data_IF_281923925404
#
_entry.id   IF_281923925404
#
_cell.length_a   1.000
_cell.length_b   1.000
_cell.length_c   1.000
_cell.angle_alpha   90.00
_cell.angle_beta   90.00
_cell.angle_gamma   90.00
#
_symmetry.space_group_name_H-M   'P 1'
#
loop_
_entity.id
_entity.type
_entity.pdbx_description
1 polymer ?
#
# COMPACT_ATOMS: atom_id res chain seq x y z
N UNK A 1 45.77 -12.63 -0.25
CA UNK A 1 44.85 -11.54 -0.95
C UNK A 1 43.75 -11.95 -0.34
N UNK A 2 42.48 -11.37 0.38
CA UNK A 2 41.49 -11.98 0.36
C UNK A 2 40.26 -10.62 -0.11
N UNK A 3 40.09 -11.20 -1.48
CA UNK A 3 39.17 -10.40 -2.10
C UNK A 3 37.51 -10.40 -1.22
N UNK A 4 37.60 -8.68 -1.14
CA UNK A 4 36.26 -8.36 -0.44
C UNK A 4 35.22 -8.31 -1.46
N UNK A 5 34.52 -9.09 -1.76
CA UNK A 5 33.16 -8.97 -2.71
C UNK A 5 32.21 -8.30 -1.99
N UNK A 6 31.68 -7.01 -2.08
CA UNK A 6 30.36 -6.51 -2.18
C UNK A 6 29.19 -7.22 -1.70
N UNK A 7 28.20 -7.48 -0.55
CA UNK A 7 27.27 -8.46 -0.45
C UNK A 7 25.52 -7.21 -1.57
N UNK A 8 25.84 -7.61 -2.49
CA UNK A 8 25.01 -7.16 -3.50
C UNK A 8 23.66 -8.02 -2.11
N UNK A 9 22.48 -6.38 -2.29
CA UNK A 9 21.23 -6.39 -1.76
C UNK A 9 20.66 -7.75 -2.30
N UNK A 10 20.03 -8.46 -1.18
CA UNK A 10 18.78 -9.41 -1.85
C UNK A 10 18.01 -9.12 -2.74
N UNK A 11 17.79 -9.26 -3.96
CA UNK A 11 17.08 -8.89 -4.62
C UNK A 11 15.59 -9.51 -3.84
N UNK A 12 14.88 -8.94 -3.10
CA UNK A 12 13.69 -9.78 -2.78
C UNK A 12 12.15 -9.69 -3.61
N UNK A 13 12.22 -10.66 -4.30
CA UNK A 13 11.04 -10.80 -5.55
C UNK A 13 9.35 -10.25 -5.15
N UNK A 14 9.23 -9.02 -4.98
CA UNK A 14 7.69 -8.62 -4.82
C UNK A 14 6.49 -9.57 -4.77
N UNK A 15 5.84 -9.63 -4.02
CA UNK A 15 4.71 -10.93 -3.72
C UNK A 15 4.15 -10.60 -4.93
N UNK A 16 3.87 -11.88 -5.61
CA UNK A 16 3.16 -11.48 -7.13
C UNK A 16 1.85 -11.24 -6.99
N UNK A 17 1.39 -10.58 -7.78
CA UNK A 17 -0.24 -10.32 -7.55
C UNK A 17 -1.14 -11.35 -7.38
N UNK A 18 -1.27 -12.62 -7.85
CA UNK A 18 -1.52 -14.35 -7.40
C UNK A 18 -2.16 -14.43 -6.17
N UNK A 19 -0.68 -14.63 -5.59
CA UNK A 19 -0.86 -14.57 -4.16
C UNK A 19 -2.08 -13.09 -3.15
N UNK A 20 -1.76 -11.92 -3.75
CA UNK A 20 -2.44 -11.18 -3.43
C UNK A 20 -4.07 -11.03 -3.49
N UNK A 21 -4.27 -11.53 -4.83
CA UNK A 21 -5.51 -11.83 -5.43
C UNK A 21 -6.03 -13.46 -4.31
N UNK A 22 -5.13 -14.10 -4.04
CA UNK A 22 -6.12 -15.79 -2.82
C UNK A 22 -5.84 -14.79 -1.59
N UNK A 23 -5.62 -13.82 -1.42
CA UNK A 23 -5.89 -13.33 0.27
C UNK A 23 -6.99 -12.21 -0.14
N UNK A 24 -7.54 -12.77 -0.96
CA UNK A 24 -8.93 -11.30 -1.16
C UNK A 24 -8.64 -10.08 -1.34
N UNK A 25 -7.47 -9.55 -1.58
CA UNK A 25 -6.71 -8.06 -1.73
C UNK A 25 -7.73 -7.01 -3.23
N UNK A 26 -8.67 -7.93 -3.71
CA UNK A 26 -9.27 -7.23 -4.61
C UNK A 26 -10.69 -7.25 -4.85
N UNK A 27 -11.33 -5.69 -5.30
CA UNK A 27 -13.01 -5.10 -5.11
C UNK A 27 -13.02 -4.89 -6.60
N UNK A 28 -14.22 -4.13 -6.62
CA UNK A 28 -14.78 -3.71 -7.89
C UNK A 28 -14.32 -2.46 -8.30
N UNK A 29 -14.10 -1.88 -7.05
CA UNK A 29 -13.03 -0.80 -7.56
C UNK A 29 -11.86 -0.78 -7.35
N UNK A 30 -11.31 -1.84 -7.29
CA UNK A 30 -9.85 -2.37 -7.20
C UNK A 30 -9.45 -3.81 -7.74
N UNK A 31 -9.99 -3.75 -9.01
CA UNK A 31 -9.49 -5.23 -9.95
C UNK A 31 -8.14 -5.35 -10.29
N UNK A 32 -7.57 -6.82 -9.21
CA UNK A 32 -5.47 -6.44 -9.69
C UNK A 32 -5.72 -7.81 -10.47
N UNK A 33 -6.86 -8.42 -10.67
CA UNK A 33 -6.88 -9.73 -12.03
C UNK A 33 -6.93 -8.77 -13.33
N UNK A 34 -7.52 -7.86 -13.74
CA UNK A 34 -7.15 -7.52 -15.16
C UNK A 34 -5.79 -7.28 -15.33
N UNK A 35 -5.60 -6.64 -14.07
CA UNK A 35 -3.54 -6.08 -14.26
C UNK A 35 -2.90 -7.28 -14.71
N UNK A 36 -3.11 -8.71 -14.24
CA UNK A 36 -2.65 -9.83 -13.79
C UNK A 36 -2.71 -10.28 -16.11
N UNK A 37 -4.02 -10.02 -16.41
CA UNK A 37 -4.39 -10.84 -17.23
C UNK A 37 -3.76 -9.93 -18.39
N UNK A 38 -2.99 -8.55 -18.23
CA UNK A 38 -2.80 -7.78 -18.93
C UNK A 38 -1.07 -7.50 -19.14
N UNK A 39 -0.56 -8.29 -18.60
CA UNK A 39 0.82 -8.13 -18.05
C UNK A 39 1.15 -7.13 -17.80
N UNK A 40 0.72 -6.08 -17.07
CA UNK A 40 0.95 -4.91 -16.61
C UNK A 40 2.06 -5.05 -15.22
N UNK A 41 3.00 -4.52 -15.39
CA UNK A 41 4.25 -4.55 -14.97
C UNK A 41 4.23 -3.49 -13.73
N UNK A 42 3.09 -2.81 -13.73
CA UNK A 42 3.07 -1.56 -12.55
C UNK A 42 2.69 -2.72 -11.08
N UNK A 43 3.75 -2.71 -10.42
CA UNK A 43 3.62 -3.67 -9.14
C UNK A 43 2.61 -2.75 -8.16
N UNK A 44 0.92 -3.67 -7.93
CA UNK A 44 0.27 -2.29 -7.26
C UNK A 44 0.41 -2.07 -6.13
N UNK A 45 0.04 -3.03 -4.65
CA UNK A 45 0.38 -2.02 -3.66
C UNK A 45 1.90 -3.17 -3.40
N UNK A 46 2.81 -1.83 -2.72
CA UNK A 46 4.00 -2.46 -2.42
C UNK A 46 4.07 -3.77 -1.35
N UNK A 47 4.86 -4.57 -0.83
CA UNK A 47 5.11 -5.40 -0.01
C UNK A 47 4.83 -4.71 1.29
N UNK A 48 5.14 -3.81 1.89
CA UNK A 48 4.99 -3.33 2.85
C UNK A 48 3.34 -3.01 3.28
N UNK A 49 2.89 -2.25 2.10
CA UNK A 49 1.47 -1.31 2.31
C UNK A 49 0.47 -3.04 2.12
N UNK A 50 0.95 -3.73 1.13
CA UNK A 50 -0.48 -5.43 1.67
C UNK A 50 0.37 -5.90 2.94
N UNK A 51 1.15 -5.62 3.28
CA UNK A 51 0.96 -6.31 4.88
C UNK A 51 0.12 -5.23 5.77
N UNK A 52 0.40 -4.22 5.54
CA UNK A 52 -0.86 -2.99 6.59
C UNK A 52 -2.37 -3.36 6.24
N UNK A 53 -2.33 -3.83 5.00
CA UNK A 53 -4.09 -4.09 4.36
C UNK A 53 -4.02 -4.89 4.95
N UNK A 54 -3.31 -5.97 5.15
CA UNK A 54 -4.05 -7.27 5.86
C UNK A 54 -4.28 -7.11 7.24
N UNK A 55 -3.02 -6.77 8.02
CA UNK A 55 -2.94 -6.46 9.43
C UNK A 55 -4.49 -6.02 9.63
N UNK A 56 -4.87 -4.37 8.59
CA UNK A 56 -6.24 -4.03 9.20
C UNK A 56 -7.36 -4.85 8.93
N UNK A 57 -7.34 -5.14 7.83
CA UNK A 57 -8.54 -6.51 7.80
C UNK A 57 -8.49 -7.22 9.02
N UNK A 58 -8.00 -7.91 9.31
CA UNK A 58 -7.71 -8.84 10.09
C UNK A 58 -7.89 -8.43 11.77
N UNK A 59 -7.63 -6.89 12.01
CA UNK A 59 -7.62 -5.93 13.42
C UNK A 59 -8.68 -5.83 13.30
N UNK A 60 -9.28 -5.10 12.47
CA UNK A 60 -10.56 -4.80 12.55
C UNK A 60 -11.76 -4.78 11.79
N UNK A 61 -11.61 -6.44 11.21
CA UNK A 61 -12.36 -7.14 10.38
C UNK A 61 -13.40 -6.50 9.57
N UNK A 62 -12.56 -5.64 8.81
CA UNK A 62 -13.34 -4.85 7.64
C UNK A 62 -12.89 -5.70 6.30
N UNK A 63 -13.35 -5.38 5.41
CA UNK A 63 -13.31 -5.06 4.12
C UNK A 63 -12.08 -4.91 3.22
N UNK A 64 -11.38 -5.40 2.44
CA UNK A 64 -10.71 -4.83 1.82
C UNK A 64 -10.23 -3.20 0.80
N UNK A 65 -11.44 -2.86 0.99
CA UNK A 65 -11.12 -1.37 0.53
C UNK A 65 -11.74 -0.49 1.60
N UNK A 66 -11.93 -0.86 2.79
CA UNK A 66 -12.67 0.10 4.06
C UNK A 66 -10.77 -0.19 4.39
N UNK A 67 -10.46 -1.56 4.65
CA UNK A 67 -8.93 -1.45 5.14
C UNK A 67 -8.17 -0.66 4.52
N UNK A 68 -8.02 -0.32 2.86
CA UNK A 68 -7.13 0.87 2.23
C UNK A 68 -7.75 1.80 2.69
N UNK A 69 -8.73 2.33 2.85
CA UNK A 69 -9.09 3.54 3.09
C UNK A 69 -8.59 4.13 4.70
N UNK A 70 -9.24 3.17 5.70
CA UNK A 70 -8.21 3.33 7.05
C UNK A 70 -6.58 3.68 6.85
N UNK A 71 -6.24 2.76 6.24
CA UNK A 71 -4.63 2.88 5.93
C UNK A 71 -4.04 4.29 5.54
N UNK A 72 -4.85 4.70 4.09
CA UNK A 72 -4.63 5.79 3.68
C UNK A 72 -4.80 7.00 4.48
N UNK A 73 -5.86 7.28 5.25
CA UNK A 73 -6.16 8.11 6.70
C UNK A 73 -5.64 8.09 7.49
N UNK A 74 -4.62 6.69 8.00
CA UNK A 74 -3.33 6.79 8.89
C UNK A 74 -1.78 7.33 8.49
N UNK A 75 -2.06 7.53 6.92
CA UNK A 75 -0.70 7.70 6.16
C UNK A 75 -1.12 9.39 6.33
N UNK A 76 -1.94 9.72 6.03
CA UNK A 76 -2.64 11.69 5.85
C UNK A 76 -2.39 11.80 7.07
N UNK A 77 -3.06 11.55 8.40
CA UNK A 77 -2.72 12.07 9.60
C UNK A 77 -1.59 11.84 10.33
N UNK A 78 -0.66 10.79 9.79
CA UNK A 78 1.02 11.31 10.52
C UNK A 78 1.76 12.27 9.00
N UNK A 79 1.03 12.42 8.09
CA UNK A 79 1.79 13.64 7.59
C UNK A 79 1.10 15.10 8.03
N UNK A 80 0.30 15.25 9.13
CA UNK A 80 -0.09 16.46 9.25
C UNK A 80 -1.74 16.93 8.10
N UNK A 81 -2.21 15.64 7.59
CA UNK A 81 -3.64 16.08 6.77
C UNK A 81 -4.44 15.46 7.40
N UNK A 82 -5.75 16.29 7.14
CA UNK A 82 -6.62 15.68 8.02
C UNK A 82 -7.68 15.00 6.46
N UNK A 83 -8.05 13.82 7.11
CA UNK A 83 -8.91 13.13 5.86
C UNK A 83 -9.99 13.77 4.94
N UNK A 84 -10.44 15.32 5.19
CA UNK A 84 -10.57 15.76 3.62
C UNK A 84 -9.62 16.33 3.01
N UNK A 85 -8.66 16.14 3.17
CA UNK A 85 -7.31 16.85 2.92
C UNK A 85 -5.96 18.33 2.96
N UNK A 86 -7.16 18.40 3.94
CA UNK A 86 -6.58 19.75 4.00
C UNK A 86 -5.61 19.43 5.18
N UNK A 87 -4.68 20.29 5.27
CA UNK A 87 -3.64 20.24 6.15
C UNK A 87 -4.39 20.69 7.74
N UNK A 88 -3.65 20.23 8.67
CA UNK A 88 -3.88 19.99 10.20
C UNK A 88 -3.16 21.15 10.57
N UNK A 89 -2.12 21.89 9.89
CA UNK A 89 -1.34 22.75 10.54
C UNK A 89 -2.33 24.26 10.09
N UNK A 90 -2.60 24.93 11.51
CA UNK A 90 -4.15 26.34 10.78
C UNK A 90 -2.91 27.57 10.15
N UNK A 91 -1.57 27.31 9.55
CA UNK A 91 -0.63 28.61 9.09
C UNK A 91 -0.38 27.83 7.90
N UNK A 92 -0.86 26.83 7.44
CA UNK A 92 -1.39 26.65 6.10
C UNK A 92 -2.50 26.54 5.70
N UNK A 93 -3.65 26.66 6.38
CA UNK A 93 -4.46 27.73 5.63
C UNK A 93 -4.32 28.92 5.45
N UNK A 94 -3.90 29.25 4.03
CA UNK A 94 -4.19 30.42 3.54
C UNK A 94 -5.60 30.89 3.06
N UNK A 95 -6.21 31.53 3.73
CA UNK A 95 -7.78 31.83 2.96
C UNK A 95 -7.49 33.06 1.92
N UNK A 96 -8.02 32.68 0.61
CA UNK A 96 -7.79 33.60 -0.69
C UNK A 96 -8.85 34.41 -0.74
#
# INVERSE_FOLDING_TARGET
>A
MRTMFPRTGHYTPLSTFSEQINAGMTSSQFDIEANLRDSDTRSGLDDRGTQEVMEIMQQQRVNFDQARLIRQNRILAQNGIDPSGIPLDSKAVTRL
#
